data_IF_235315598258
#
_entry.id   IF_235315598258
#
_cell.length_a   1.000
_cell.length_b   1.000
_cell.length_c   1.000
_cell.angle_alpha   90.00
_cell.angle_beta   90.00
_cell.angle_gamma   90.00
#
_symmetry.space_group_name_H-M   'P 1'
#
loop_
_entity.id
_entity.type
_entity.pdbx_description
1 polymer ?
#
# COMPACT_ATOMS: atom_id res chain seq x y z
N UNK A 1 3.47 -11.45 -8.26
CA UNK A 1 2.38 -11.73 -7.83
C UNK A 1 1.64 -10.69 -8.11
N UNK A 2 0.03 -10.84 -8.27
CA UNK A 2 -1.10 -9.89 -8.92
C UNK A 2 -1.94 -9.78 -7.54
N UNK A 3 -1.89 -8.22 -6.87
CA UNK A 3 -3.20 -7.25 -5.99
C UNK A 3 -4.25 -6.60 -6.45
N UNK A 4 -4.74 -6.54 -5.94
CA UNK A 4 -5.87 -5.44 -5.91
C UNK A 4 -5.30 -4.11 -5.32
N UNK A 5 -5.38 -3.14 -5.94
CA UNK A 5 -4.78 -1.98 -5.53
C UNK A 5 -5.98 -0.88 -6.05
N UNK A 6 -6.66 -0.08 -4.87
CA UNK A 6 -7.80 0.86 -5.22
C UNK A 6 -8.52 0.05 -6.21
N UNK A 7 -9.09 -1.30 -6.11
CA UNK A 7 -10.30 -1.54 -7.19
C UNK A 7 -9.48 -2.51 -8.63
N UNK A 8 -8.23 -1.65 -9.01
CA UNK A 8 -7.70 -2.48 -10.15
C UNK A 8 -7.15 -3.52 -10.01
N UNK A 9 -6.78 -4.21 -10.90
CA UNK A 9 -5.39 -5.15 -10.54
C UNK A 9 -4.06 -4.89 -11.12
N UNK A 10 -3.19 -4.81 -9.97
CA UNK A 10 -1.74 -4.91 -10.27
C UNK A 10 -0.69 -5.73 -10.62
N UNK A 11 0.49 -6.12 -11.31
CA UNK A 11 1.28 -7.02 -11.11
C UNK A 11 2.72 -6.27 -10.75
N UNK A 12 2.89 -7.04 -9.36
CA UNK A 12 4.21 -6.63 -8.69
C UNK A 12 5.08 -8.10 -8.44
N UNK A 13 6.59 -7.56 -8.30
CA UNK A 13 7.67 -8.34 -8.28
C UNK A 13 7.19 -9.08 -6.67
N UNK A 14 7.80 -10.28 -6.59
CA UNK A 14 7.41 -11.04 -4.96
C UNK A 14 8.04 -10.15 -4.07
N UNK A 15 7.14 -10.49 -2.85
CA UNK A 15 8.44 -9.84 -1.77
C UNK A 15 8.19 -8.55 -1.94
N UNK A 16 7.36 -7.66 -2.55
CA UNK A 16 7.34 -5.66 -2.47
C UNK A 16 6.93 -5.69 -1.50
N UNK A 17 6.87 -4.50 -0.79
CA UNK A 17 6.63 -4.05 0.37
C UNK A 17 5.75 -2.93 0.22
N UNK A 18 4.96 -2.81 1.16
CA UNK A 18 3.96 -1.31 0.92
C UNK A 18 4.75 0.07 0.97
N UNK A 19 5.65 0.25 1.44
CA UNK A 19 6.82 1.02 1.43
C UNK A 19 7.57 1.22 0.07
N UNK A 20 7.57 0.32 -0.86
CA UNK A 20 8.47 -0.15 -2.17
C UNK A 20 6.90 0.46 -3.24
N UNK A 21 5.62 -0.23 -2.84
CA UNK A 21 4.29 -0.07 -3.87
C UNK A 21 4.53 1.63 -3.64
N UNK A 22 4.51 2.49 -2.20
CA UNK A 22 4.15 4.01 -2.07
C UNK A 22 5.23 4.67 -3.15
N UNK A 23 6.42 4.46 -3.38
CA UNK A 23 7.61 4.64 -3.98
C UNK A 23 7.71 4.28 -5.60
N UNK A 24 6.56 3.13 -5.97
CA UNK A 24 6.04 2.62 -7.11
C UNK A 24 5.17 3.87 -7.29
N UNK A 25 4.36 3.90 -6.98
CA UNK A 25 3.06 5.23 -7.25
C UNK A 25 3.33 6.23 -7.25
N UNK A 26 4.72 6.92 -7.44
CA UNK A 26 5.09 8.11 -6.55
C UNK A 26 4.70 8.64 -5.74
N UNK A 27 3.84 8.51 -4.48
CA UNK A 27 3.49 8.80 -3.46
C UNK A 27 4.06 9.56 -1.97
N UNK A 28 5.62 8.71 -2.24
CA UNK A 28 6.44 9.38 -1.29
C UNK A 28 6.18 10.15 -0.97
N UNK A 29 6.72 10.49 0.42
CA UNK A 29 6.65 11.95 1.32
C UNK A 29 4.97 12.52 1.34
N UNK A 30 4.03 11.94 0.50
CA UNK A 30 2.65 12.56 0.49
C UNK A 30 2.09 11.79 1.54
N UNK A 31 0.97 12.37 2.80
CA UNK A 31 0.07 11.96 3.92
C UNK A 31 -0.82 10.98 3.07
N UNK A 32 -0.56 9.44 2.71
CA UNK A 32 -1.20 8.61 2.59
C UNK A 32 -1.71 7.76 3.62
N UNK A 33 -2.90 7.53 3.93
CA UNK A 33 -3.46 6.36 4.32
C UNK A 33 -3.39 4.53 3.72
N UNK A 34 -2.70 3.63 4.53
CA UNK A 34 -3.09 2.21 3.49
C UNK A 34 -3.25 1.37 4.33
N UNK A 35 -4.68 0.66 3.79
CA UNK A 35 -5.65 -0.37 4.03
C UNK A 35 -5.00 -2.18 3.58
N UNK A 36 -4.85 -2.77 3.84
CA UNK A 36 -4.23 -4.02 3.67
C UNK A 36 -4.88 -5.31 4.28
N UNK A 37 -6.02 -5.44 2.77
CA UNK A 37 -7.02 -7.07 3.38
C UNK A 37 -8.17 -6.26 4.76
N UNK A 38 -8.37 -5.50 4.31
CA UNK A 38 -8.96 -4.32 5.59
C UNK A 38 -8.68 -3.79 7.17
N UNK A 39 -7.29 -3.95 6.91
CA UNK A 39 -6.35 -3.65 7.95
C UNK A 39 -5.59 -2.57 7.80
N UNK A 40 -5.78 -1.50 8.76
CA UNK A 40 -4.79 -0.26 8.61
C UNK A 40 -3.18 -0.62 8.75
N UNK A 41 -2.47 -0.27 7.46
CA UNK A 41 -1.27 -0.33 8.02
C UNK A 41 -0.76 0.82 8.84
N UNK A 42 -0.16 0.74 9.58
CA UNK A 42 0.81 1.87 10.41
C UNK A 42 1.82 2.28 9.35
N UNK A 43 2.51 3.58 9.06
CA UNK A 43 3.47 4.46 8.82
C UNK A 43 4.76 3.34 8.89
N UNK A 44 4.84 2.92 10.19
CA UNK A 44 6.05 2.55 10.62
C UNK A 44 6.52 1.31 10.33
N UNK A 45 5.03 0.51 10.12
CA UNK A 45 5.17 -0.60 9.18
C UNK A 45 5.46 -1.06 7.79
N UNK A 46 5.19 0.28 7.39
CA UNK A 46 5.50 0.24 5.50
C UNK A 46 6.62 -0.70 4.95
N UNK A 47 8.00 -0.41 5.40
CA UNK A 47 9.01 -0.62 5.17
C UNK A 47 8.94 -2.57 5.32
N UNK A 48 8.42 -3.09 6.25
CA UNK A 48 8.42 -4.38 7.15
C UNK A 48 7.19 -5.08 6.57
N UNK A 49 6.17 -5.12 6.48
CA UNK A 49 5.09 -5.14 5.27
C UNK A 49 4.98 -5.44 4.07
N UNK A 50 5.72 -6.93 4.29
CA UNK A 50 5.54 -7.49 2.42
C UNK A 50 3.66 -7.40 2.00
N UNK A 51 3.80 -7.46 0.72
CA UNK A 51 2.42 -8.04 0.03
C UNK A 51 2.27 -9.34 -0.61
N UNK A 52 1.80 -10.39 -0.39
CA UNK A 52 1.03 -10.79 -1.19
C UNK A 52 0.44 -11.50 -2.35
N UNK A 53 0.25 -12.33 -2.49
CA UNK A 53 -0.53 -12.79 -4.24
C UNK A 53 -1.73 -12.41 -3.77
N UNK A 54 -3.09 -11.79 -4.59
CA UNK A 54 -4.27 -11.47 -4.19
C UNK A 54 -4.71 -10.63 -3.29
N UNK A 55 -3.43 -10.08 -2.81
CA UNK A 55 -3.88 -8.88 -1.34
C UNK A 55 -4.90 -8.29 -2.21
N UNK A 56 -5.59 -6.98 -1.32
CA UNK A 56 -6.31 -5.97 -1.69
C UNK A 56 -5.62 -5.09 -0.83
N UNK A 57 -5.27 -3.94 -1.83
CA UNK A 57 -4.88 -2.72 -1.30
C UNK A 57 -5.56 -1.37 -0.92
N UNK A 58 -5.77 -0.32 -0.11
CA UNK A 58 -6.13 0.40 -0.22
C UNK A 58 -5.04 1.33 -0.21
N UNK A 59 -4.73 2.45 -1.03
CA UNK A 59 -4.04 3.58 -0.44
C UNK A 59 -4.70 5.02 -0.95
N UNK A 60 -4.77 5.83 0.13
CA UNK A 60 -6.26 7.13 0.35
C UNK A 60 -5.21 8.29 0.98
N UNK A 61 -5.85 9.35 0.12
CA UNK A 61 -4.95 10.73 1.01
C UNK A 61 -5.72 10.27 2.19
N UNK A 62 -4.36 10.70 3.12
CA UNK A 62 -5.32 11.13 4.79
C UNK A 62 -5.37 12.58 4.77
N UNK A 63 -6.94 12.55 4.73
CA UNK A 63 -7.46 13.57 5.44
C UNK A 63 -6.98 14.33 6.69
N UNK A 64 -6.08 15.52 6.79
CA UNK A 64 -6.08 15.30 8.26
C UNK A 64 -6.96 16.63 8.75
N UNK A 65 -7.65 16.38 10.07
CA UNK A 65 -8.22 16.95 11.05
C UNK A 65 -6.58 17.56 11.57
N UNK A 66 -6.51 18.90 11.76
CA UNK A 66 -5.82 19.45 12.74
C UNK A 66 -6.26 18.97 14.46
#
# INVERSE_FOLDING_TARGET
MRIQLNGESLELPDGETVAALITRLELTGRRVAVELNLDIVPRSQHASTTLNDGDNVEVVHAIGGG
#
